data_IF_331065285538
#
_entry.id   IF_331065285538
#
_cell.length_a   1.000
_cell.length_b   1.000
_cell.length_c   1.000
_cell.angle_alpha   90.00
_cell.angle_beta   90.00
_cell.angle_gamma   90.00
#
_symmetry.space_group_name_H-M   'P 1'
#
loop_
_entity.id
_entity.type
_entity.pdbx_description
1 polymer ?
#
# COMPACT_ATOMS: atom_id res chain seq x y z
N UNK A 1 19.65 -4.32 22.80
CA UNK A 1 18.27 -4.12 22.14
C UNK A 1 16.99 -4.74 22.60
N UNK A 2 16.39 -4.79 23.51
CA UNK A 2 15.24 -5.43 23.81
C UNK A 2 14.68 -6.00 23.03
N UNK A 3 13.23 -7.10 22.80
CA UNK A 3 12.39 -7.36 22.42
C UNK A 3 11.27 -6.63 22.24
N UNK A 4 10.87 -5.93 23.16
CA UNK A 4 10.39 -4.83 22.89
C UNK A 4 10.21 -3.79 21.47
N UNK A 5 11.19 -3.35 21.41
CA UNK A 5 11.86 -2.23 20.06
C UNK A 5 11.52 -3.13 18.77
N UNK A 6 11.68 -4.42 18.13
CA UNK A 6 11.22 -5.31 17.27
C UNK A 6 9.84 -5.10 17.11
N UNK A 7 9.11 -5.63 18.89
CA UNK A 7 7.19 -5.80 18.61
C UNK A 7 6.51 -4.48 18.00
N UNK A 8 7.66 -2.93 18.36
CA UNK A 8 7.12 -2.07 18.10
C UNK A 8 7.19 -1.52 17.09
N UNK A 9 8.74 -1.20 16.13
CA UNK A 9 8.62 -2.08 14.60
C UNK A 9 7.37 -2.10 13.99
N UNK A 10 8.07 -3.63 13.55
CA UNK A 10 6.19 -4.49 14.01
C UNK A 10 4.90 -3.78 13.46
N UNK A 11 4.55 -3.63 13.97
CA UNK A 11 3.44 -2.61 14.88
C UNK A 11 3.36 -1.64 13.96
N UNK A 12 4.54 -0.88 13.87
CA UNK A 12 4.42 0.52 13.15
C UNK A 12 4.44 0.05 11.59
N UNK A 13 4.90 -0.67 11.12
CA UNK A 13 5.26 -0.61 9.78
C UNK A 13 3.29 -1.32 9.47
N UNK A 14 2.89 -2.20 10.12
CA UNK A 14 1.57 -2.78 10.35
C UNK A 14 0.17 -1.74 9.93
N UNK A 15 0.51 -0.52 10.60
CA UNK A 15 0.02 1.13 10.92
C UNK A 15 -0.11 1.18 9.12
N UNK A 16 1.63 1.53 8.93
CA UNK A 16 1.43 1.91 7.87
C UNK A 16 1.12 1.04 6.50
N UNK A 17 0.80 -0.18 6.51
CA UNK A 17 0.15 -0.70 6.08
C UNK A 17 -1.36 -0.33 5.52
N UNK A 18 -1.88 -0.58 6.27
CA UNK A 18 -3.55 -0.46 7.33
C UNK A 18 -4.05 1.13 6.48
N UNK A 19 -3.06 2.11 6.67
CA UNK A 19 -3.09 3.27 6.35
C UNK A 19 -2.97 3.43 4.50
N UNK A 20 -1.59 3.16 4.39
CA UNK A 20 -1.91 2.53 2.80
C UNK A 20 -3.13 1.57 2.02
N UNK A 21 -3.56 0.69 2.46
CA UNK A 21 -4.70 0.20 2.03
C UNK A 21 -6.08 0.74 1.85
N UNK A 22 -6.28 1.94 2.68
CA UNK A 22 -7.56 2.72 3.04
C UNK A 22 -7.04 4.11 2.08
N UNK A 23 -5.60 4.47 1.58
CA UNK A 23 -5.51 5.44 0.31
C UNK A 23 -6.13 4.66 -0.63
N UNK A 24 -5.62 3.80 -0.90
CA UNK A 24 -5.65 3.14 -2.24
C UNK A 24 -7.27 2.50 -2.27
N UNK A 25 -7.97 2.05 -1.22
CA UNK A 25 -9.69 1.52 -0.97
C UNK A 25 -9.90 2.80 -1.75
N UNK A 26 -9.93 4.42 -1.51
CA UNK A 26 -10.32 6.03 -1.26
C UNK A 26 -9.61 6.39 -2.78
N UNK A 27 -8.89 6.00 -3.57
CA UNK A 27 -8.33 6.08 -4.85
C UNK A 27 -9.49 5.61 -5.66
N UNK A 28 -9.87 4.37 -5.32
CA UNK A 28 -10.14 3.83 -6.55
C UNK A 28 -11.79 3.77 -6.26
N UNK A 29 -12.66 4.73 -4.96
CA UNK A 29 -13.69 5.01 -5.11
C UNK A 29 -13.64 5.69 -5.40
N UNK A 30 -12.88 7.26 -5.61
CA UNK A 30 -13.10 8.39 -6.37
C UNK A 30 -12.33 8.21 -8.08
N UNK A 31 -11.90 7.63 -8.25
CA UNK A 31 -11.57 6.63 -9.71
C UNK A 31 -12.92 5.87 -10.28
N UNK A 32 -13.75 5.61 -9.21
CA UNK A 32 -15.13 4.87 -9.86
C UNK A 32 -16.73 6.10 -10.20
N UNK A 33 -15.63 7.54 -9.33
CA UNK A 33 -17.08 8.46 -9.74
C UNK A 33 -16.77 9.58 -10.46
N UNK A 34 -15.40 9.64 -10.97
CA UNK A 34 -14.92 10.64 -12.00
C UNK A 34 -14.05 11.51 -11.71
N UNK A 35 -13.54 11.20 -10.72
CA UNK A 35 -12.74 12.23 -10.14
C UNK A 35 -11.13 11.93 -10.35
N UNK A 36 -10.49 12.86 -10.77
CA UNK A 36 -8.91 12.25 -10.54
C UNK A 36 -8.27 12.90 -9.32
N UNK A 37 -7.52 11.70 -8.79
CA UNK A 37 -6.93 11.24 -7.51
C UNK A 37 -5.17 11.65 -7.77
N UNK A 38 -4.68 12.72 -6.57
CA UNK A 38 -3.52 12.13 -6.35
C UNK A 38 -3.19 11.44 -5.62
N UNK A 39 -2.10 10.50 -6.16
CA UNK A 39 -1.46 9.63 -5.25
C UNK A 39 -0.35 10.05 -4.95
N UNK A 40 0.55 10.58 -4.73
CA UNK A 40 1.63 10.98 -4.17
C UNK A 40 1.39 10.54 -2.68
N UNK A 41 0.29 10.76 -1.51
CA UNK A 41 0.18 10.37 -0.63
C UNK A 41 0.78 9.27 -0.42
N UNK A 42 0.10 8.46 -1.39
CA UNK A 42 0.07 6.63 -1.30
C UNK A 42 1.71 6.21 -1.97
N UNK A 43 2.26 7.15 -2.58
CA UNK A 43 3.47 6.39 -2.87
C UNK A 43 4.73 6.89 -2.10
N UNK A 44 4.54 7.95 -0.76
CA UNK A 44 5.49 8.42 -0.11
C UNK A 44 4.86 7.22 0.98
N UNK A 45 3.51 6.67 1.38
CA UNK A 45 3.64 5.82 2.33
C UNK A 45 3.95 3.93 1.67
N UNK A 46 3.66 3.81 0.50
CA UNK A 46 4.66 2.83 -0.02
C UNK A 46 5.94 2.99 0.24
N UNK A 47 6.79 3.90 -0.02
CA UNK A 47 8.23 4.30 -0.09
C UNK A 47 8.68 4.18 2.00
N UNK A 48 7.92 4.68 2.58
CA UNK A 48 7.95 4.49 4.22
C UNK A 48 7.75 2.77 4.35
N UNK A 49 6.86 2.14 4.09
CA UNK A 49 6.97 0.80 4.36
C UNK A 49 7.96 0.06 4.03
N UNK A 50 8.42 0.17 2.58
CA UNK A 50 9.63 -0.05 2.12
C UNK A 50 11.05 -0.19 3.06
N UNK A 51 10.94 1.20 3.30
CA UNK A 51 12.43 1.56 4.16
C UNK A 51 12.15 0.69 5.53
N UNK A 52 11.29 0.93 5.82
CA UNK A 52 11.47 0.39 7.29
C UNK A 52 11.47 -1.00 7.31
N UNK A 53 10.81 -1.79 6.16
CA UNK A 53 10.52 -3.43 6.50
C UNK A 53 12.16 -4.17 5.42
N UNK A 54 12.77 -3.07 4.81
CA UNK A 54 14.41 -3.15 4.52
C UNK A 54 15.16 -2.94 5.56
N UNK A 55 14.75 -2.55 6.57
CA UNK A 55 16.17 -1.95 7.52
C UNK A 55 15.85 -3.57 8.86
N UNK A 56 14.88 -4.10 8.58
CA UNK A 56 14.44 -5.09 9.48
C UNK A 56 14.81 -6.46 9.42
N UNK A 57 15.19 -7.22 10.18
CA UNK A 57 15.72 -8.53 9.90
C UNK A 57 14.50 -9.52 9.62
N UNK A 58 15.18 -10.56 9.02
CA UNK A 58 14.62 -11.60 8.31
C UNK A 58 13.07 -11.67 9.53
N UNK A 59 13.67 -12.17 10.19
CA UNK A 59 13.17 -13.20 11.64
C UNK A 59 11.55 -11.69 12.30
N UNK A 60 11.67 -10.42 12.27
CA UNK A 60 10.77 -9.24 12.45
C UNK A 60 9.97 -9.08 11.04
N UNK A 61 10.24 -9.03 9.90
CA UNK A 61 9.77 -9.17 8.63
C UNK A 61 9.01 -10.09 8.19
N UNK A 62 9.26 -11.44 8.62
CA UNK A 62 8.46 -12.42 8.57
C UNK A 62 6.66 -12.43 8.74
N UNK A 63 6.61 -11.82 10.01
CA UNK A 63 5.24 -11.81 10.18
C UNK A 63 4.63 -10.67 9.11
N UNK A 64 4.90 -9.73 8.71
CA UNK A 64 4.55 -8.85 7.63
C UNK A 64 3.97 -8.84 6.17
N UNK A 65 4.44 -10.21 5.91
CA UNK A 65 4.20 -10.76 4.50
C UNK A 65 3.21 -10.63 3.96
N UNK A 66 2.25 -11.63 4.75
CA UNK A 66 0.98 -11.31 4.23
C UNK A 66 0.34 -10.47 4.03
N UNK A 67 0.41 -8.91 4.69
CA UNK A 67 0.07 -7.63 4.87
C UNK A 67 0.46 -6.84 3.75
N UNK A 68 1.83 -7.50 3.33
CA UNK A 68 2.62 -6.60 2.24
C UNK A 68 2.02 -7.12 0.79
N UNK A 69 1.89 -8.75 0.78
CA UNK A 69 1.15 -9.19 0.07
C UNK A 69 -0.25 -8.55 -0.46
N UNK A 70 -1.18 -8.15 0.52
CA UNK A 70 -2.28 -7.83 0.35
C UNK A 70 -2.35 -6.42 -0.28
N UNK A 71 -1.16 -5.34 0.22
CA UNK A 71 -1.39 -4.17 0.08
C UNK A 71 -0.61 -4.24 -1.46
N UNK A 72 0.21 -5.34 -1.91
CA UNK A 72 0.09 -5.11 -3.72
C UNK A 72 -0.84 -5.79 -4.16
N UNK A 73 -1.35 -6.96 -4.22
CA UNK A 73 -3.04 -6.41 -4.40
C UNK A 73 -4.08 -5.61 -4.73
N UNK A 74 -3.60 -4.99 -3.59
CA UNK A 74 -4.86 -3.21 -3.70
C UNK A 74 -4.13 -2.61 -4.88
N UNK A 75 -2.65 -2.37 -4.34
CA UNK A 75 -2.27 -1.54 -5.97
C UNK A 75 -2.39 -2.10 -7.43
N UNK A 76 -2.44 -3.44 -7.33
CA UNK A 76 -2.91 -4.06 -8.65
C UNK A 76 -4.20 -3.70 -9.28
N UNK A 77 -5.22 -3.54 -8.34
CA UNK A 77 -6.42 -3.04 -8.39
C UNK A 77 -6.81 -1.96 -8.68
N UNK A 78 -5.69 -1.13 -8.27
CA UNK A 78 -5.70 0.36 -8.18
C UNK A 78 -5.21 0.83 -10.11
N UNK A 79 -4.06 0.49 -10.13
CA UNK A 79 -3.48 0.20 -11.39
C UNK A 79 -4.80 0.18 -12.59
N UNK A 80 -5.65 -0.74 -12.43
CA UNK A 80 -6.63 -1.60 -13.09
C UNK A 80 -7.78 -0.85 -12.96
N UNK A 81 -7.81 0.00 -12.27
CA UNK A 81 -9.16 1.44 -12.14
C UNK A 81 -8.26 2.24 -13.10
N UNK A 82 -7.57 2.41 -13.05
CA UNK A 82 -6.47 4.19 -13.47
C UNK A 82 -6.74 3.13 -15.03
N UNK A 83 -6.28 2.53 -15.59
CA UNK A 83 -6.11 1.83 -17.24
C UNK A 83 -7.64 1.73 -17.24
N UNK A 84 -8.68 1.49 -17.10
CA UNK A 84 -9.92 1.16 -17.18
C UNK A 84 -10.87 2.81 -17.38
N UNK A 85 -9.94 3.80 -16.71
CA UNK A 85 -10.07 5.41 -16.80
C UNK A 85 -9.31 5.97 -17.67
N UNK A 86 -8.14 5.74 -18.09
CA UNK A 86 -7.35 6.54 -19.47
C UNK A 86 -7.51 5.86 -20.63
N UNK A 87 -7.27 4.62 -20.48
CA UNK A 87 -8.01 3.98 -22.12
C UNK A 87 -9.11 3.52 -22.54
N UNK A 88 -10.37 4.89 -22.77
CA UNK A 88 -11.81 4.20 -23.56
C UNK A 88 -11.17 3.74 -24.44
N UNK A 89 -10.32 3.25 -25.29
CA UNK A 89 -10.70 2.82 -26.44
C UNK A 89 -10.42 1.21 -26.42
N UNK A 90 -10.48 0.16 -25.66
CA UNK A 90 -10.52 -0.96 -25.21
C UNK A 90 -12.18 -1.43 -25.09
N UNK A 91 -12.85 -0.15 -25.50
CA UNK A 91 -14.13 0.03 -24.80
C UNK A 91 -14.81 -0.38 -26.40
N UNK A 92 -14.22 -0.67 -27.56
CA UNK A 92 -14.94 -0.86 -28.82
C UNK A 92 -15.01 -2.01 -29.18
#
# INVERSE_FOLDING_TARGET
>A
MTASGAADAVAGVREELDKAASLVLTARRLLATGTTVDLSALENKVRTICDRVAAMTREDGRPLVPALEALIGDLDRLETAIHERVDPLVRG
#
